data_IF_681768210934
#
_entry.id   IF_681768210934
#
_cell.length_a   1.000
_cell.length_b   1.000
_cell.length_c   1.000
_cell.angle_alpha   90.00
_cell.angle_beta   90.00
_cell.angle_gamma   90.00
#
_symmetry.space_group_name_H-M   'P 1'
#
loop_
_entity.id
_entity.type
_entity.pdbx_description
1 polymer ?
#
# COMPACT_ATOMS: atom_id res chain seq x y z
N UNK A 1 3.00 -25.98 2.70
CA UNK A 1 1.68 -24.66 3.00
C UNK A 1 0.52 -25.54 3.32
N UNK A 2 0.01 -25.24 4.36
CA UNK A 2 -1.73 -25.94 4.45
C UNK A 2 -2.20 -25.78 3.43
N UNK A 3 -2.88 -26.57 2.41
CA UNK A 3 -3.96 -25.80 2.11
C UNK A 3 -5.22 -24.86 2.42
N UNK A 4 -4.63 -24.02 1.85
CA UNK A 4 -5.77 -22.14 2.24
C UNK A 4 -6.82 -22.25 1.55
N UNK A 5 -7.98 -22.87 2.65
CA UNK A 5 -9.10 -23.61 2.08
C UNK A 5 -10.11 -21.94 2.16
N UNK A 6 -11.13 -21.13 1.58
CA UNK A 6 -11.75 -20.10 1.19
C UNK A 6 -13.37 -20.48 1.32
N UNK A 7 -14.03 -19.51 1.91
CA UNK A 7 -15.92 -19.70 2.08
C UNK A 7 -16.17 -20.51 1.34
N UNK A 8 -17.03 -20.94 1.49
CA UNK A 8 -18.21 -21.36 0.88
C UNK A 8 -18.30 -20.56 -0.85
N UNK A 9 -18.22 -20.41 -2.16
CA UNK A 9 -18.22 -20.32 -3.33
C UNK A 9 -17.36 -19.12 -3.23
N UNK A 10 -16.31 -18.99 -2.80
CA UNK A 10 -15.23 -17.79 -2.62
C UNK A 10 -14.30 -18.45 -2.91
N UNK A 11 -14.16 -19.59 -3.31
CA UNK A 11 -13.14 -20.55 -3.80
C UNK A 11 -12.68 -19.97 -5.16
N UNK A 12 -11.21 -19.95 -5.56
CA UNK A 12 -10.77 -19.22 -6.43
C UNK A 12 -10.61 -20.24 -7.40
N UNK A 13 -10.79 -19.73 -8.97
CA UNK A 13 -10.61 -20.42 -9.88
C UNK A 13 -9.22 -21.30 -10.48
N UNK A 14 -9.23 -22.51 -10.66
CA UNK A 14 -8.18 -23.19 -11.22
C UNK A 14 -6.78 -22.05 -11.39
N UNK A 15 -7.06 -21.14 -12.53
CA UNK A 15 -6.66 -20.38 -12.50
C UNK A 15 -5.69 -18.86 -12.42
N UNK A 16 -6.58 -19.19 -10.93
CA UNK A 16 -6.28 -17.30 -10.39
C UNK A 16 -5.26 -17.87 -9.67
N UNK A 17 -4.35 -16.69 -9.34
CA UNK A 17 -3.23 -17.06 -8.63
C UNK A 17 -3.45 -15.61 -7.22
N UNK A 18 -3.98 -16.06 -6.54
CA UNK A 18 -4.09 -15.02 -4.89
C UNK A 18 -2.70 -14.87 -4.25
N UNK A 19 -2.31 -14.05 -5.24
CA UNK A 19 -1.28 -13.37 -3.51
C UNK A 19 -1.41 -12.41 -3.09
N UNK A 20 -2.18 -11.35 -3.64
CA UNK A 20 -2.75 -10.12 -2.26
C UNK A 20 -3.93 -10.61 -1.69
N UNK A 21 -4.78 -11.29 -2.42
CA UNK A 21 -5.80 -12.10 -1.79
C UNK A 21 -6.12 -13.12 -1.32
N UNK A 22 -4.79 -13.47 -0.88
CA UNK A 22 -4.46 -14.84 -0.07
C UNK A 22 -5.40 -14.92 0.94
N UNK A 23 -5.88 -13.89 1.95
CA UNK A 23 -6.13 -13.86 2.98
C UNK A 23 -7.68 -13.71 2.59
N UNK A 24 -7.55 -12.93 1.73
CA UNK A 24 -9.80 -12.24 0.88
C UNK A 24 -10.17 -13.91 1.14
N UNK A 25 -11.81 -13.65 2.21
CA UNK A 25 -12.43 -14.91 2.04
C UNK A 25 -11.90 -16.10 2.61
N UNK A 26 -10.74 -16.08 3.00
CA UNK A 26 -9.86 -17.10 3.44
C UNK A 26 -11.17 -17.59 4.66
N UNK A 27 -10.82 -19.03 4.74
CA UNK A 27 -12.07 -19.76 6.11
C UNK A 27 -10.99 -19.77 6.94
N UNK A 28 -11.43 -19.20 8.10
CA UNK A 28 -10.76 -19.35 9.66
C UNK A 28 -9.92 -18.11 9.49
N UNK A 29 -9.78 -17.41 8.50
CA UNK A 29 -8.83 -16.15 8.88
C UNK A 29 -9.71 -15.26 9.84
N UNK A 30 -8.81 -14.74 10.77
CA UNK A 30 -9.24 -13.50 11.86
C UNK A 30 -8.31 -12.03 11.21
N UNK A 31 -8.95 -10.90 10.87
CA UNK A 31 -8.11 -9.59 10.27
C UNK A 31 -7.60 -9.50 11.28
N UNK A 32 -7.15 -9.49 12.87
CA UNK A 32 -6.51 -9.01 13.79
C UNK A 32 -4.86 -9.67 13.40
N UNK A 33 -4.12 -8.62 14.41
CA UNK A 33 -2.48 -8.97 14.62
C UNK A 33 -2.02 -10.18 14.69
N UNK A 34 -2.87 -11.15 15.77
CA UNK A 34 -2.22 -12.15 16.31
C UNK A 34 -2.33 -12.97 14.94
N UNK A 35 -3.16 -13.10 14.34
CA UNK A 35 -3.61 -14.35 13.53
C UNK A 35 -2.23 -13.98 12.33
N UNK A 36 -2.31 -12.50 12.35
CA UNK A 36 -1.24 -12.13 10.84
C UNK A 36 0.26 -12.62 11.09
N UNK A 37 0.63 -12.32 12.58
CA UNK A 37 2.03 -12.81 13.20
C UNK A 37 2.02 -14.09 13.56
N UNK A 38 1.01 -15.15 13.70
CA UNK A 38 1.47 -16.48 13.80
C UNK A 38 1.30 -16.91 11.95
N UNK A 39 1.09 -16.37 11.20
CA UNK A 39 1.47 -16.74 9.59
C UNK A 39 2.87 -16.18 9.17
N UNK A 40 3.36 -15.31 10.12
CA UNK A 40 4.94 -14.78 9.53
C UNK A 40 4.57 -13.19 9.28
N UNK A 41 3.43 -12.66 9.65
CA UNK A 41 3.41 -10.98 9.27
C UNK A 41 4.30 -9.78 9.74
N UNK A 42 4.64 -8.77 9.26
CA UNK A 42 5.86 -8.14 9.72
C UNK A 42 7.35 -8.38 9.76
N UNK A 43 7.24 -9.93 9.08
CA UNK A 43 8.68 -10.52 9.04
C UNK A 43 9.90 -9.77 7.33
N UNK A 44 8.82 -9.43 6.96
CA UNK A 44 8.78 -8.74 5.73
C UNK A 44 9.52 -7.01 6.24
N UNK A 45 8.68 -6.43 6.73
CA UNK A 45 9.13 -5.34 7.25
C UNK A 45 10.76 -5.28 8.60
N UNK A 46 10.61 -6.82 9.13
CA UNK A 46 11.99 -6.75 9.70
C UNK A 46 13.34 -7.06 8.55
N UNK A 47 12.99 -7.62 8.10
CA UNK A 47 14.32 -7.73 6.46
C UNK A 47 13.73 -6.63 6.05
N UNK A 48 13.61 -5.71 5.37
CA UNK A 48 13.53 -4.80 4.83
C UNK A 48 14.58 -3.62 5.54
N UNK A 49 13.89 -3.42 6.77
CA UNK A 49 14.56 -2.64 7.85
C UNK A 49 16.06 -2.97 8.20
N UNK A 50 16.38 -4.37 7.88
CA UNK A 50 18.14 -4.63 7.83
C UNK A 50 18.68 -4.28 6.44
N UNK A 51 18.04 -4.13 5.51
CA UNK A 51 18.46 -3.61 4.29
C UNK A 51 18.65 -2.10 4.04
N UNK A 52 19.99 -1.72 2.95
CA UNK A 52 20.00 -0.15 2.72
C UNK A 52 18.35 0.15 2.36
N UNK A 53 18.28 0.88 2.62
CA UNK A 53 16.68 1.38 1.74
C UNK A 53 16.75 1.47 0.46
N UNK A 54 18.01 1.89 -0.51
CA UNK A 54 18.20 1.76 -1.75
C UNK A 54 18.34 0.01 -2.47
N UNK A 55 18.34 -0.62 -1.28
CA UNK A 55 18.40 -2.23 -1.86
C UNK A 55 16.63 -2.63 -1.90
N UNK A 56 16.10 -1.87 -1.17
CA UNK A 56 14.76 -2.10 -0.88
C UNK A 56 14.36 -1.52 -2.15
N UNK A 57 14.56 -0.68 -2.56
CA UNK A 57 14.09 0.18 -3.81
C UNK A 57 14.47 -0.32 -5.08
N UNK A 58 15.33 -1.22 -5.29
CA UNK A 58 16.31 -1.83 -6.07
C UNK A 58 15.65 -2.97 -6.46
N UNK A 59 14.92 -4.11 -5.18
CA UNK A 59 14.03 -4.91 -5.21
C UNK A 59 13.16 -5.15 -6.28
N UNK A 60 12.62 -3.86 -5.53
CA UNK A 60 10.72 -3.24 -6.30
C UNK A 60 11.10 -2.88 -8.27
N UNK A 61 12.20 -2.30 -8.11
CA UNK A 61 12.57 -1.74 -9.47
C UNK A 61 12.71 -3.14 -10.31
N UNK A 62 13.15 -4.05 -9.75
CA UNK A 62 13.50 -5.33 -10.66
C UNK A 62 12.48 -6.35 -10.66
N UNK A 63 11.43 -5.94 -9.28
CA UNK A 63 10.27 -6.51 -9.59
C UNK A 63 9.57 -6.30 -10.68
N UNK A 64 10.09 -5.37 -11.06
CA UNK A 64 9.22 -4.78 -12.75
C UNK A 64 7.52 -4.30 -12.15
N UNK A 65 7.20 -3.69 -11.06
CA UNK A 65 5.86 -3.32 -10.08
C UNK A 65 5.23 -2.08 -10.93
N UNK A 66 3.89 -2.10 -11.53
CA UNK A 66 4.07 -1.16 -11.79
C UNK A 66 2.67 -0.57 -10.43
N UNK A 67 2.72 0.92 -11.02
CA UNK A 67 1.33 1.25 -9.96
C UNK A 67 0.03 0.49 -10.43
N UNK A 68 -0.98 0.39 -9.05
CA UNK A 68 -2.34 -0.57 -9.09
C UNK A 68 -3.03 0.26 -8.66
N UNK A 69 -2.80 1.79 -9.10
CA UNK A 69 -4.25 2.86 -8.90
C UNK A 69 -4.54 3.40 -10.18
N UNK A 70 -4.61 2.64 -11.59
CA UNK A 70 -4.80 3.12 -12.52
C UNK A 70 -3.83 3.56 -13.52
N UNK A 71 -3.26 4.53 -13.18
CA UNK A 71 -2.09 5.04 -14.14
C UNK A 71 -0.68 4.52 -14.58
N UNK A 72 -0.43 3.25 -13.74
CA UNK A 72 0.62 2.07 -14.45
C UNK A 72 2.01 2.52 -14.72
N UNK A 73 2.44 3.55 -13.25
CA UNK A 73 3.97 4.20 -13.75
C UNK A 73 4.54 3.31 -12.80
N UNK A 74 5.73 2.56 -12.65
CA UNK A 74 7.00 1.36 -12.59
C UNK A 74 7.10 2.43 -10.68
N UNK A 75 6.59 1.58 -9.73
CA UNK A 75 6.56 1.93 -8.59
C UNK A 75 7.95 2.00 -8.21
N UNK A 76 8.90 1.64 -8.44
CA UNK A 76 10.55 1.49 -7.58
C UNK A 76 10.94 2.80 -8.73
N UNK A 77 10.42 3.07 -10.20
CA UNK A 77 11.32 4.05 -10.67
C UNK A 77 10.43 5.88 -9.79
N UNK A 78 9.38 5.18 -9.64
CA UNK A 78 8.67 6.62 -8.69
C UNK A 78 9.64 6.80 -7.39
N UNK A 79 10.01 5.73 -6.59
CA UNK A 79 10.51 6.06 -5.31
C UNK A 79 11.72 6.85 -5.43
N UNK A 80 12.81 6.25 -6.81
CA UNK A 80 13.66 6.95 -6.72
C UNK A 80 13.74 8.71 -7.15
N UNK A 81 12.37 9.18 -7.47
CA UNK A 81 12.69 10.50 -7.80
C UNK A 81 11.91 11.88 -6.84
N UNK A 82 12.74 11.29 -5.41
CA UNK A 82 13.16 11.95 -4.42
C UNK A 82 14.34 12.70 -4.63
N UNK A 83 14.64 14.20 -4.76
CA UNK A 83 16.11 14.34 -4.68
C UNK A 83 16.57 14.33 -3.74
N UNK A 84 17.67 13.48 -4.14
CA UNK A 84 19.08 12.98 -3.53
C UNK A 84 19.65 14.62 -2.77
N UNK A 85 19.57 15.52 -2.62
CA UNK A 85 19.75 16.83 -1.50
C UNK A 85 18.33 16.94 -0.59
N UNK A 86 17.71 15.94 -0.38
CA UNK A 86 15.77 16.50 0.33
C UNK A 86 16.57 17.08 1.31
N UNK A 87 16.25 17.90 2.00
CA UNK A 87 16.36 18.25 3.47
C UNK A 87 15.06 18.11 4.09
N UNK A 88 13.90 18.44 3.29
CA UNK A 88 12.13 18.46 3.77
C UNK A 88 12.26 17.51 4.20
N UNK A 89 11.08 17.23 5.05
CA UNK A 89 10.49 15.29 5.12
C UNK A 89 9.81 14.95 4.52
N UNK A 90 9.82 13.42 4.10
CA UNK A 90 9.44 13.14 2.94
C UNK A 90 8.35 12.48 3.81
N UNK A 91 6.85 12.24 2.74
CA UNK A 91 5.82 12.03 3.51
C UNK A 91 5.40 10.48 2.59
N UNK A 92 4.81 9.56 3.39
CA UNK A 92 4.36 8.75 2.24
C UNK A 92 2.63 8.80 2.24
N UNK A 93 1.88 8.79 1.04
CA UNK A 93 0.67 8.54 1.18
C UNK A 93 -0.01 7.46 0.65
N UNK A 94 -0.90 6.45 0.87
CA UNK A 94 -1.77 5.63 0.81
C UNK A 94 -2.74 6.07 -0.01
N UNK A 95 -3.03 5.79 -0.87
CA UNK A 95 -4.36 6.50 -1.82
C UNK A 95 -5.44 4.88 -1.61
N UNK A 96 -6.46 5.16 -0.55
CA UNK A 96 -7.53 4.60 -0.19
C UNK A 96 -8.80 5.15 -0.97
N UNK A 97 -9.21 6.01 -1.82
CA UNK A 97 -10.28 6.74 -1.90
C UNK A 97 -10.87 5.67 -2.96
N UNK A 98 -10.23 4.79 -3.89
CA UNK A 98 -11.24 3.81 -4.53
C UNK A 98 -12.37 4.39 -5.02
N UNK A 99 -12.54 5.26 -5.24
CA UNK A 99 -14.28 6.09 -5.86
C UNK A 99 -14.29 5.77 -7.54
N UNK A 100 -13.30 5.23 -8.16
CA UNK A 100 -13.70 4.36 -9.61
C UNK A 100 -15.01 3.76 -9.39
N UNK A 101 -16.36 4.00 -10.87
CA UNK A 101 -16.97 3.14 -11.11
C UNK A 101 -16.38 1.53 -10.96
N UNK A 102 -17.32 0.89 -10.48
CA UNK A 102 -16.67 -0.91 -10.38
C UNK A 102 -15.46 -1.06 -9.98
N UNK A 103 -14.88 -0.53 -9.10
CA UNK A 103 -13.71 -0.75 -8.36
C UNK A 103 -14.14 -1.13 -7.09
N UNK A 104 -13.79 -2.23 -6.98
CA UNK A 104 -14.03 -2.50 -4.83
C UNK A 104 -12.73 -3.67 -4.33
N UNK A 105 -11.68 -3.45 -5.02
CA UNK A 105 -10.10 -4.22 -4.61
C UNK A 105 -9.25 -3.89 -3.37
N UNK A 106 -9.40 -2.68 -3.21
CA UNK A 106 -8.97 -2.17 -1.98
C UNK A 106 -9.86 -2.11 -0.80
N UNK A 107 -11.72 -1.85 -1.07
CA UNK A 107 -12.06 -2.70 0.27
C UNK A 107 -11.75 -3.67 0.88
N UNK A 108 -11.75 -4.71 0.31
CA UNK A 108 -11.37 -6.52 0.53
C UNK A 108 -10.23 -5.77 1.31
N UNK A 109 -8.75 -5.70 0.68
CA UNK A 109 -7.68 -5.36 1.59
C UNK A 109 -8.34 -5.08 2.87
N UNK A 110 -8.62 -3.78 2.91
CA UNK A 110 -8.42 -2.79 4.45
C UNK A 110 -9.53 -3.70 5.34
N UNK A 111 -10.49 -3.85 4.85
CA UNK A 111 -11.39 -5.29 5.47
C UNK A 111 -10.62 -6.28 6.11
N UNK A 112 -10.04 -7.11 5.49
CA UNK A 112 -10.27 -8.27 5.63
C UNK A 112 -8.38 -8.85 6.04
N UNK A 113 -7.52 -7.69 5.63
CA UNK A 113 -6.08 -8.13 6.01
C UNK A 113 -5.42 -6.72 5.86
N UNK A 114 -5.97 -5.83 6.53
CA UNK A 114 -5.24 -4.23 7.37
C UNK A 114 -3.99 -4.59 7.25
N UNK A 115 -3.31 -5.33 8.03
CA UNK A 115 -1.63 -5.49 8.43
C UNK A 115 -1.19 -5.61 7.17
N UNK A 116 -1.19 -6.44 6.04
CA UNK A 116 -0.51 -6.50 5.06
C UNK A 116 -0.14 -5.07 4.41
N UNK A 117 -1.44 -4.43 4.27
CA UNK A 117 -1.38 -3.18 4.22
C UNK A 117 -0.22 -2.61 5.13
N UNK A 118 -0.09 -2.14 6.45
CA UNK A 118 0.32 -1.42 7.26
C UNK A 118 1.91 -2.08 7.19
N UNK A 119 2.54 -3.37 7.10
CA UNK A 119 3.51 -3.75 6.82
C UNK A 119 4.19 -3.40 5.20
N UNK A 120 3.28 -3.64 4.43
CA UNK A 120 3.73 -2.64 3.11
C UNK A 120 3.90 -1.05 3.38
N UNK A 121 3.39 -0.22 3.93
CA UNK A 121 3.83 0.72 3.98
C UNK A 121 4.87 1.44 5.26
N UNK A 122 5.43 0.38 5.82
CA UNK A 122 6.70 0.18 6.83
C UNK A 122 7.55 -0.24 5.90
N UNK A 123 7.56 -0.71 5.12
CA UNK A 123 8.95 -0.89 3.96
C UNK A 123 8.72 0.05 2.79
N UNK A 124 8.01 0.56 2.57
CA UNK A 124 7.68 1.55 1.50
C UNK A 124 8.25 2.83 2.08
N UNK A 125 7.99 3.05 3.03
CA UNK A 125 8.42 4.61 4.00
C UNK A 125 9.48 4.47 4.37
N UNK A 126 10.53 3.06 5.10
CA UNK A 126 11.46 3.17 5.02
C UNK A 126 12.60 3.26 3.51
N UNK A 127 12.52 2.72 2.37
CA UNK A 127 12.77 2.69 1.36
C UNK A 127 13.35 4.01 0.84
N UNK A 128 11.81 5.01 1.13
CA UNK A 128 11.64 6.57 0.55
C UNK A 128 12.33 7.24 2.01
N UNK A 129 12.19 6.90 3.12
CA UNK A 129 12.90 8.17 4.21
C UNK A 129 12.18 8.85 4.71
N UNK A 130 10.64 8.45 4.52
CA UNK A 130 9.35 9.07 5.22
C UNK A 130 9.26 8.37 6.57
N UNK A 131 9.20 9.55 7.66
CA UNK A 131 8.99 9.25 9.22
C UNK A 131 7.14 9.25 9.33
N UNK A 132 6.50 9.90 8.18
CA UNK A 132 4.93 10.32 8.38
C UNK A 132 4.23 9.95 7.57
N UNK A 133 3.45 8.68 7.31
CA UNK A 133 2.58 8.42 6.23
C UNK A 133 0.80 8.26 6.78
N UNK A 134 0.24 8.66 5.45
CA UNK A 134 -1.15 8.56 5.57
C UNK A 134 -1.56 8.28 4.64
N UNK A 135 -3.25 7.16 5.62
CA UNK A 135 -3.82 6.65 4.37
C UNK A 135 -5.29 7.52 4.27
N UNK A 136 -5.12 7.99 3.12
CA UNK A 136 -6.11 8.94 2.77
C UNK A 136 -7.47 7.80 2.67
N UNK A 137 -8.27 7.61 2.72
CA UNK A 137 -9.31 7.12 2.63
C UNK A 137 -11.10 7.53 2.74
N UNK A 138 -11.48 6.97 1.50
CA UNK A 138 -13.03 7.83 1.03
C UNK A 138 -13.88 7.92 2.32
N UNK A 139 -14.85 8.94 2.15
CA UNK A 139 -15.49 8.75 3.43
C UNK A 139 -16.62 7.86 3.58
N UNK A 140 -16.94 6.90 2.37
CA UNK A 140 -18.15 5.92 2.47
C UNK A 140 -17.21 4.48 3.42
N UNK A 141 -16.10 4.78 2.99
CA UNK A 141 -15.02 3.20 4.14
C UNK A 141 -15.78 3.86 5.73
N UNK A 142 -16.33 4.03 6.44
CA UNK A 142 -16.44 4.10 7.81
C UNK A 142 -16.18 3.22 8.71
N UNK A 143 -16.38 1.79 8.25
CA UNK A 143 -15.85 0.90 8.71
C UNK A 143 -14.42 0.57 8.56
N UNK A 144 -13.92 0.84 7.44
CA UNK A 144 -12.25 0.30 7.25
C UNK A 144 -12.01 1.02 7.87
N UNK A 145 -12.27 2.45 8.11
CA UNK A 145 -11.38 3.73 8.45
C UNK A 145 -11.55 3.11 9.95
N UNK A 146 -12.30 2.79 10.60
CA UNK A 146 -12.03 2.41 12.17
C UNK A 146 -11.47 0.96 12.55
N UNK A 147 -11.33 -0.23 11.34
CA UNK A 147 -10.71 -1.28 11.03
C UNK A 147 -8.89 -0.62 10.95
N UNK A 148 -8.14 -0.03 10.17
CA UNK A 148 -7.27 0.76 9.50
C UNK A 148 -7.09 1.08 11.20
N UNK A 149 -7.74 2.44 12.12
CA UNK A 149 -7.13 2.72 13.09
C UNK A 149 -6.90 1.70 14.34
N UNK A 150 -7.40 0.81 14.07
CA UNK A 150 -7.87 -0.65 15.37
C UNK A 150 -6.47 -1.43 14.47
N UNK A 151 -5.89 -1.47 13.67
CA UNK A 151 -4.99 -2.29 13.36
C UNK A 151 -3.41 -1.41 13.28
N UNK A 152 -3.50 0.19 12.88
CA UNK A 152 -2.53 0.73 12.89
C UNK A 152 -2.28 1.30 15.04
N UNK A 153 -3.22 1.01 15.79
CA UNK A 153 -3.10 1.01 16.95
C UNK A 153 -2.48 -0.56 17.85
N UNK A 154 -2.74 -1.80 17.00
CA UNK A 154 -2.28 -3.13 17.52
C UNK A 154 -0.87 -3.12 16.74
N UNK A 155 -0.58 -2.52 15.84
CA UNK A 155 0.79 -2.29 15.12
C UNK A 155 1.57 -1.35 16.12
N UNK A 156 1.14 -0.38 16.25
CA UNK A 156 2.43 0.18 17.25
C UNK A 156 2.40 -0.45 18.74
N UNK A 157 1.37 -1.27 19.54
CA UNK A 157 1.23 -1.93 20.54
C UNK A 157 2.35 -2.89 20.86
N UNK A 158 2.34 -3.50 19.39
CA UNK A 158 3.33 -5.06 19.09
C UNK A 158 4.39 -4.13 18.52
N UNK A 159 5.04 -3.45 18.47
CA UNK A 159 6.47 -2.34 18.04
C UNK A 159 6.53 -2.45 16.47
N UNK A 160 5.72 -2.63 15.65
CA UNK A 160 5.67 -2.58 14.61
C UNK A 160 5.50 -1.43 13.71
N UNK A 161 4.76 -0.81 14.14
CA UNK A 161 4.75 0.64 14.42
C UNK A 161 5.71 1.54 15.26
N UNK A 162 5.16 3.53 15.39
CA UNK A 162 5.91 4.04 16.33
C UNK A 162 7.24 4.16 15.98
N UNK A 163 7.90 4.19 17.56
CA UNK A 163 9.48 4.65 17.31
C UNK A 163 10.12 3.04 17.50
N UNK A 164 11.56 3.47 16.88
CA UNK A 164 11.97 2.22 16.99
C UNK A 164 11.86 0.81 16.23
N UNK A 165 11.08 1.24 15.07
CA UNK A 165 10.49 -0.13 14.85
C UNK A 165 11.33 -1.43 14.70
N UNK A 166 10.90 -2.59 15.42
CA UNK A 166 11.52 -3.53 15.47
C UNK A 166 12.96 -3.50 16.04
N UNK A 167 13.49 -2.12 16.69
CA UNK A 167 15.00 -1.88 16.92
C UNK A 167 15.74 -1.69 16.23
N UNK A 168 15.09 -1.20 15.27
CA UNK A 168 16.07 -0.66 13.73
C UNK A 168 16.59 0.24 13.71
N UNK A 169 16.28 1.56 14.44
CA UNK A 169 16.25 2.71 14.65
C UNK A 169 15.72 3.82 13.90
N UNK A 170 14.52 2.69 13.28
CA UNK A 170 13.49 3.87 12.19
C UNK A 170 12.40 3.56 12.69
N UNK A 171 11.35 4.62 12.53
CA UNK A 171 10.29 5.98 12.94
C UNK A 171 9.43 5.91 12.25
N UNK A 172 8.35 5.44 12.45
CA UNK A 172 7.32 5.49 11.28
C UNK A 172 6.17 5.96 12.21
N UNK A 173 5.03 6.62 12.15
CA UNK A 173 3.85 7.41 12.42
C UNK A 173 2.66 7.40 11.14
N UNK A 174 1.51 6.24 11.15
CA UNK A 174 0.48 6.87 10.10
C UNK A 174 -0.47 6.79 10.28
N UNK A 175 -1.00 7.79 9.89
CA UNK A 175 -2.27 8.71 10.47
C UNK A 175 -3.40 8.51 9.29
N UNK A 176 -4.89 7.66 9.45
CA UNK A 176 -6.11 7.56 8.95
C UNK A 176 -6.97 9.51 8.45
N UNK A 177 -6.65 9.41 7.20
CA UNK A 177 -7.32 11.04 6.69
C UNK A 177 -8.92 10.74 6.47
N UNK A 178 -9.62 10.77 6.50
CA UNK A 178 -11.30 10.44 5.55
C UNK A 178 -11.12 11.65 4.92
N UNK A 179 -11.47 11.44 3.45
CA UNK A 179 -12.41 12.29 2.71
C UNK A 179 -13.54 12.59 2.65
N UNK A 180 -13.67 13.59 1.61
CA UNK A 180 -15.05 13.81 1.73
C UNK A 180 -16.33 13.47 0.51
N UNK A 181 -16.25 12.39 -0.08
CA UNK A 181 -17.02 11.52 -0.84
C UNK A 181 -16.58 12.37 -2.14
N UNK A 182 -15.47 12.74 -2.56
CA UNK A 182 -14.85 13.64 -4.05
C UNK A 182 -14.41 12.55 -4.82
N UNK A 183 -14.58 12.05 -5.94
CA UNK A 183 -13.88 11.31 -6.68
C UNK A 183 -12.42 11.94 -7.11
N UNK A 184 -12.13 13.31 -7.57
CA UNK A 184 -11.16 13.77 -7.96
C UNK A 184 -9.90 14.06 -6.99
N UNK A 185 -10.40 13.69 -5.44
CA UNK A 185 -9.51 13.17 -4.78
C UNK A 185 -8.93 11.79 -4.79
N UNK A 186 -9.50 11.12 -5.94
CA UNK A 186 -8.29 9.99 -6.28
C UNK A 186 -7.61 9.93 -7.11
N UNK A 187 -7.32 10.94 -7.88
CA UNK A 187 -6.12 12.10 -8.33
C UNK A 187 -5.05 12.04 -7.26
N UNK A 188 -4.13 12.20 -7.81
CA UNK A 188 -2.66 11.93 -6.95
C UNK A 188 -2.63 13.11 -6.08
N UNK A 189 -2.57 14.70 -7.05
CA UNK A 189 -2.72 15.51 -6.48
C UNK A 189 -3.68 16.39 -5.83
N UNK A 190 -5.08 15.80 -6.31
CA UNK A 190 -6.10 16.19 -5.98
C UNK A 190 -6.01 15.61 -4.58
N UNK A 191 -5.69 14.30 -4.04
CA UNK A 191 -5.48 14.10 -3.00
C UNK A 191 -4.84 14.34 -1.93
N UNK A 192 -3.93 15.26 -2.12
CA UNK A 192 -2.49 16.37 -1.51
C UNK A 192 -3.31 17.53 -1.46
N UNK A 193 -4.18 17.72 -2.38
CA UNK A 193 -5.01 19.29 -2.09
C UNK A 193 -6.03 19.33 -0.35
N UNK A 194 -6.74 18.29 -0.89
CA UNK A 194 -7.38 17.68 0.23
C UNK A 194 -6.60 17.26 1.16
N UNK A 195 -5.79 16.58 1.81
CA UNK A 195 -4.78 16.45 2.85
C UNK A 195 -4.57 17.23 3.58
N UNK A 196 -4.25 18.45 2.64
CA UNK A 196 -3.78 19.95 3.12
C UNK A 196 -5.07 21.25 3.72
N UNK A 197 -6.21 20.30 3.87
CA UNK A 197 -7.55 20.86 4.21
C UNK A 197 -8.06 21.81 2.79
N UNK A 198 -7.63 21.91 1.39
CA UNK A 198 -8.12 22.51 0.66
C UNK A 198 -8.91 21.96 -0.64
N UNK A 199 -9.50 22.64 -1.01
CA UNK A 199 -10.20 22.17 -2.76
C UNK A 199 -9.49 21.13 -2.65
N UNK A 200 -10.12 20.15 -3.09
CA UNK A 200 -8.90 18.97 -4.24
C UNK A 200 -8.73 19.44 -5.59
N UNK A 201 -8.49 20.40 -5.95
CA UNK A 201 -8.13 20.87 -7.57
C UNK A 201 -6.84 20.18 -7.71
N UNK A 202 -6.43 19.46 -8.94
CA UNK A 202 -5.01 19.06 -9.01
C UNK A 202 -4.35 19.83 -9.10
N UNK A 203 -2.94 19.48 -9.15
CA UNK A 203 -2.34 20.73 -8.67
C UNK A 203 -1.31 20.96 -10.52
N UNK A 204 -1.08 21.44 -11.24
CA UNK A 204 -0.58 21.56 -12.67
C UNK A 204 0.96 20.96 -12.35
N UNK A 205 1.07 20.17 -13.29
CA UNK A 205 2.18 19.82 -13.44
C UNK A 205 2.95 20.41 -14.77
N UNK A 206 4.04 20.50 -15.13
CA UNK A 206 5.34 21.40 -13.84
C UNK A 206 4.64 22.47 -13.35
N UNK A 207 5.21 22.68 -11.91
CA UNK A 207 6.40 21.95 -11.45
C UNK A 207 6.00 21.20 -10.09
N UNK A 208 4.60 21.03 -10.05
CA UNK A 208 4.31 19.87 -8.97
C UNK A 208 3.94 18.38 -9.17
N UNK A 209 5.10 18.17 -9.40
CA UNK A 209 5.42 16.39 -9.45
C UNK A 209 5.52 16.31 -7.83
N UNK A 210 4.85 15.29 -7.68
CA UNK A 210 4.85 14.57 -6.12
C UNK A 210 6.12 14.66 -5.16
N UNK A 211 6.81 13.95 -5.87
CA UNK A 211 7.99 12.99 -5.24
C UNK A 211 8.89 14.51 -4.90
N UNK A 212 8.92 15.63 -5.73
CA UNK A 212 9.50 16.71 -5.15
C UNK A 212 8.67 17.57 -4.52
N UNK A 213 7.58 17.92 -4.56
CA UNK A 213 6.79 18.83 -4.53
C UNK A 213 5.60 18.49 -4.32
N UNK A 214 5.10 18.01 -3.06
CA UNK A 214 3.83 17.33 -3.01
C UNK A 214 3.11 17.84 -1.76
N UNK A 215 3.21 17.02 -0.43
CA UNK A 215 2.60 17.49 0.27
C UNK A 215 2.89 18.52 1.64
N UNK A 216 2.64 19.69 1.71
CA UNK A 216 3.53 20.78 2.41
C UNK A 216 4.55 21.27 1.90
N UNK A 217 4.28 21.35 0.28
CA UNK A 217 5.39 21.31 -0.63
C UNK A 217 6.92 20.55 -0.15
N UNK A 218 6.65 19.54 0.21
CA UNK A 218 7.83 18.62 0.48
C UNK A 218 7.69 17.45 -0.37
N UNK A 219 8.57 16.31 -0.49
CA UNK A 219 8.63 15.16 -1.08
C UNK A 219 7.41 14.21 -0.91
N UNK A 220 6.81 14.11 -1.99
CA UNK A 220 5.96 13.08 -1.29
C UNK A 220 5.52 12.18 -2.23
N UNK A 221 5.79 10.39 -1.82
CA UNK A 221 5.31 9.49 -2.68
C UNK A 221 3.64 8.59 -2.04
N UNK A 222 3.14 8.92 -3.36
CA UNK A 222 1.70 8.59 -3.15
C UNK A 222 1.42 7.05 -3.77
N UNK A 223 0.63 6.35 -3.19
CA UNK A 223 0.77 4.43 -4.02
C UNK A 223 -0.63 4.56 -3.46
N UNK A 224 -1.10 3.51 -4.24
CA UNK A 224 -2.31 2.27 -4.33
C UNK A 224 -2.16 1.54 -3.31
N UNK A 225 -3.39 1.24 -2.51
CA UNK A 225 -3.12 0.58 -1.42
C UNK A 225 -2.56 -0.79 -2.44
N UNK A 226 -3.28 -1.42 -3.20
CA UNK A 226 -2.83 -2.81 -3.74
C UNK A 226 -1.18 -2.84 -3.84
N UNK A 227 -1.00 -1.62 -4.62
CA UNK A 227 0.90 -1.38 -5.07
C UNK A 227 1.60 -1.87 -3.68
N UNK A 228 1.15 -1.20 -2.50
CA UNK A 228 1.98 -1.00 -1.12
C UNK A 228 2.18 -2.75 -0.62
N UNK A 229 0.77 -3.04 -0.81
CA UNK A 229 0.46 -4.64 -0.77
C UNK A 229 1.07 -5.94 -1.13
N UNK A 230 1.53 -5.37 -2.50
CA UNK A 230 2.68 -5.59 -3.21
C UNK A 230 3.63 -6.42 -2.86
N UNK A 231 4.48 -4.93 -2.50
CA UNK A 231 5.49 -5.02 -1.97
C UNK A 231 6.21 -5.70 -0.92
N UNK A 232 5.54 -6.11 0.33
CA UNK A 232 5.65 -7.45 0.87
C UNK A 232 5.95 -8.81 0.22
N UNK A 233 4.90 -9.13 -1.01
CA UNK A 233 5.07 -10.20 -1.25
C UNK A 233 6.69 -10.21 -2.34
N UNK A 234 6.85 -8.98 -2.97
CA UNK A 234 8.27 -8.56 -3.47
C UNK A 234 9.75 -9.31 -2.89
N UNK A 235 9.59 -8.75 -1.85
CA UNK A 235 10.33 -9.01 -0.61
C UNK A 235 10.40 -10.08 -0.08
N UNK A 236 9.44 -10.96 -0.44
CA UNK A 236 9.29 -12.21 0.31
C UNK A 236 9.86 -13.23 -1.26
N UNK A 237 9.84 -13.03 -2.60
CA UNK A 237 10.03 -14.00 -3.27
C UNK A 237 11.09 -13.72 -3.78
N UNK A 238 11.88 -12.19 -3.93
CA UNK A 238 12.87 -11.73 -4.71
C UNK A 238 12.14 -11.09 -5.88
N UNK A 239 12.50 -9.77 -6.57
CA UNK A 239 12.24 -9.21 -6.95
C UNK A 239 12.55 -9.70 -8.70
N UNK A 240 13.36 -10.60 -8.69
CA UNK A 240 13.63 -11.33 -10.20
C UNK A 240 12.94 -12.88 -9.89
N UNK A 241 12.68 -13.20 -8.83
CA UNK A 241 11.05 -14.23 -9.17
C UNK A 241 9.71 -13.44 -9.42
N UNK A 242 9.60 -12.46 -8.45
CA UNK A 242 8.12 -11.96 -8.89
C UNK A 242 8.09 -11.19 -10.60
N UNK A 243 9.11 -11.30 -10.95
CA UNK A 243 8.95 -10.19 -12.39
C UNK A 243 8.40 -11.45 -13.43
N UNK A 244 8.73 -12.93 -13.18
CA UNK A 244 8.05 -13.82 -13.64
C UNK A 244 6.82 -13.98 -13.47
N UNK A 245 5.92 -13.42 -12.33
CA UNK A 245 4.31 -13.70 -12.41
C UNK A 245 4.12 -12.31 -13.52
N UNK A 246 3.22 -12.77 -14.26
CA UNK A 246 2.71 -12.04 -15.86
C UNK A 246 3.17 -12.33 -16.84
N UNK A 247 3.31 -11.45 -17.79
CA UNK A 247 3.63 -10.94 -18.72
C UNK A 247 4.70 -9.54 -19.48
N UNK A 248 5.56 -9.66 -19.77
CA UNK A 248 6.77 -8.62 -20.27
C UNK A 248 6.17 -7.04 -20.15
N UNK A 249 6.51 -6.24 -18.85
CA UNK A 249 5.70 -4.93 -18.71
C UNK A 249 4.63 -5.09 -17.95
N UNK A 250 4.55 -6.45 -17.84
CA UNK A 250 2.96 -6.20 -16.77
C UNK A 250 2.93 -7.20 -15.82
N UNK A 251 4.17 -7.10 -14.93
CA UNK A 251 4.19 -8.35 -13.95
C UNK A 251 4.03 -8.29 -12.71
N UNK A 252 3.65 -9.18 -12.33
CA UNK A 252 2.81 -9.46 -11.48
C UNK A 252 1.58 -10.18 -11.39
N UNK A 253 0.80 -9.92 -10.14
CA UNK A 253 -0.99 -10.48 -10.28
C UNK A 253 -1.31 -8.85 -10.53
N UNK A 254 -2.86 -9.05 -10.86
CA UNK A 254 -3.12 -7.77 -10.41
C UNK A 254 -4.93 -8.78 -9.99
N UNK A 255 -5.31 -7.86 -9.08
CA UNK A 255 -6.98 -7.62 -9.30
C UNK A 255 -7.75 -7.23 -9.78
N UNK A 256 -8.59 -7.75 -10.18
CA UNK A 256 -10.02 -7.35 -11.46
C UNK A 256 -11.63 -7.47 -10.73
N UNK A 257 -11.45 -6.75 -10.75
CA UNK A 257 -13.17 -6.18 -10.10
C UNK A 257 -14.17 -6.55 -11.56
N UNK A 258 -15.43 -7.28 -11.68
CA UNK A 258 -15.86 -7.87 -12.84
C UNK A 258 -17.16 -7.32 -12.17
N UNK A 259 -17.92 -6.30 -12.62
CA UNK A 259 -18.90 -5.59 -12.16
C UNK A 259 -20.02 -5.26 -13.23
N UNK A 260 -21.13 -4.96 -12.80
CA UNK A 260 -22.39 -4.78 -13.94
C UNK A 260 -23.43 -6.30 -13.99
N UNK A 261 -23.77 -6.27 -15.71
CA UNK A 261 -24.97 -7.34 -15.54
C UNK A 261 -23.94 -8.60 -15.63
N UNK A 262 -23.29 -8.98 -14.52
CA UNK A 262 -22.42 -10.35 -14.89
C UNK A 262 -23.36 -12.17 -14.34
N UNK A 263 -23.37 -12.96 -14.66
CA UNK A 263 -24.04 -13.87 -14.10
C UNK A 263 -23.54 -14.47 -13.00
#
# INVERSE_FOLDING_TARGET
MSDITYLPGKEPHEKEHRLIFKNVDRKGWDPKIKTYLAEGGYKMAKKALKMKPQGVIDEVKASGLRGRGGAGFPTGIKWGFIPPNNTKPVYLICNCDESEPGTFKDRYIVHQDPHQLIEGMVISAYAVGAHVAYIYIREEFPEAAIILEKAIADAKKNGFLGKDIQGSGFDLEIYVHRGAAAYICGEETGLIESLEGKRPYPRIKPPYFPAAIGLYMAPTIVNNVESLCHVVHILRMGGEEYVKLGTPRNSGTRIVCVSGDVK
#
